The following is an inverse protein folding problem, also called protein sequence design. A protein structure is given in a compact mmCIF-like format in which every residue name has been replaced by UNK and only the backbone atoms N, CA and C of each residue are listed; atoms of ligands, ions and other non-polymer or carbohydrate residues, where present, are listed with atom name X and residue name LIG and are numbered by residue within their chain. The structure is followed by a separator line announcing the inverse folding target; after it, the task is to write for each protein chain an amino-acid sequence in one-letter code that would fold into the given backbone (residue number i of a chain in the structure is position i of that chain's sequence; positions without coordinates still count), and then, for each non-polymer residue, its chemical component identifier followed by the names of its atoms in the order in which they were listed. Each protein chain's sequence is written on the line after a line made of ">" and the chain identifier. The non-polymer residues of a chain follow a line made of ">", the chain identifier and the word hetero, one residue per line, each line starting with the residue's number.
data_IF_393360065831
#
_entry.id   IF_393360065831
#
_cell.length_a   1.000
_cell.length_b   1.000
_cell.length_c   1.000
_cell.angle_alpha   90.00
_cell.angle_beta   90.00
_cell.angle_gamma   90.00
#
_symmetry.space_group_name_H-M   'P 1'
#
loop_
_entity.id
_entity.type
_entity.pdbx_description
1 polymer ?
#
# COMPACT_ATOMS: atom_id res chain seq x y z
N UNK A 1 -46.12 24.40 -33.78
CA UNK A 1 -45.82 25.58 -33.50
C UNK A 1 -45.45 25.32 -31.90
N UNK A 2 -46.68 24.45 -31.11
CA UNK A 2 -46.97 24.39 -29.48
C UNK A 2 -46.41 22.75 -29.50
N UNK A 3 -46.33 21.41 -30.48
CA UNK A 3 -45.71 20.39 -30.09
C UNK A 3 -44.30 20.60 -30.05
N UNK A 4 -43.70 21.48 -30.85
CA UNK A 4 -42.32 21.56 -31.40
C UNK A 4 -41.56 22.19 -29.64
N UNK A 5 -43.15 23.02 -29.21
CA UNK A 5 -42.34 23.54 -27.96
C UNK A 5 -42.52 23.02 -26.50
N UNK A 6 -43.23 21.75 -26.61
CA UNK A 6 -43.46 20.84 -25.59
C UNK A 6 -42.00 20.03 -25.47
N UNK A 7 -41.66 19.79 -26.91
CA UNK A 7 -40.56 18.58 -27.17
C UNK A 7 -39.11 19.13 -27.07
N UNK A 8 -39.41 20.83 -27.50
CA UNK A 8 -38.39 21.16 -26.48
C UNK A 8 -37.65 21.66 -24.98
N UNK A 9 -38.78 22.08 -24.24
CA UNK A 9 -39.27 22.09 -22.90
C UNK A 9 -38.74 20.89 -22.37
N UNK A 10 -39.05 19.46 -22.64
CA UNK A 10 -39.19 18.44 -22.36
C UNK A 10 -37.52 17.98 -22.58
N UNK A 11 -36.86 18.24 -23.26
CA UNK A 11 -35.28 18.21 -23.54
C UNK A 11 -33.99 19.13 -22.59
N UNK A 12 -34.93 20.15 -22.54
CA UNK A 12 -34.61 21.25 -21.28
C UNK A 12 -34.54 20.69 -20.23
N UNK A 13 -35.95 20.21 -19.76
CA UNK A 13 -36.30 18.98 -18.65
C UNK A 13 -35.15 18.34 -18.24
N UNK A 14 -34.83 17.38 -19.56
CA UNK A 14 -33.87 16.10 -19.08
C UNK A 14 -32.46 16.61 -18.97
N UNK A 15 -32.06 17.50 -19.76
CA UNK A 15 -30.81 18.68 -19.46
C UNK A 15 -30.32 18.77 -18.49
N UNK A 16 -31.37 19.50 -17.81
CA UNK A 16 -30.67 20.05 -16.04
C UNK A 16 -31.21 18.83 -15.00
N UNK A 17 -31.84 17.35 -15.58
CA UNK A 17 -31.88 16.12 -14.62
C UNK A 17 -30.20 15.77 -14.78
N UNK A 18 -29.54 15.47 -15.81
CA UNK A 18 -28.68 15.18 -15.87
C UNK A 18 -27.03 16.08 -15.88
N UNK A 19 -27.78 17.10 -14.98
CA UNK A 19 -26.57 17.65 -14.21
C UNK A 19 -26.44 17.39 -12.61
N UNK A 20 -27.36 16.37 -12.10
CA UNK A 20 -26.64 15.65 -11.25
C UNK A 20 -25.70 15.82 -10.72
N UNK A 21 -25.46 16.59 -9.93
CA UNK A 21 -24.24 16.15 -8.82
C UNK A 21 -23.49 15.72 -9.07
N UNK A 22 -22.45 16.54 -9.31
CA UNK A 22 -20.82 15.90 -9.14
C UNK A 22 -20.59 16.19 -7.99
N UNK A 23 -20.64 14.71 -6.77
CA UNK A 23 -20.39 15.01 -5.64
C UNK A 23 -18.41 15.30 -5.52
N UNK A 24 -18.52 16.15 -4.89
CA UNK A 24 -16.76 16.74 -4.74
C UNK A 24 -16.48 15.24 -4.40
N UNK A 25 -15.06 15.03 -4.72
CA UNK A 25 -14.47 13.86 -4.09
C UNK A 25 -14.35 14.00 -2.13
N UNK A 26 -14.26 12.86 -1.57
CA UNK A 26 -14.05 12.74 -0.01
C UNK A 26 -12.65 13.43 -0.35
N UNK A 27 -12.92 14.29 0.88
CA UNK A 27 -11.08 14.73 1.27
C UNK A 27 -10.26 13.75 1.57
N UNK A 28 -10.52 12.47 2.05
CA UNK A 28 -9.99 11.90 2.80
C UNK A 28 -9.21 11.11 1.06
N UNK A 29 -10.10 10.71 0.21
CA UNK A 29 -9.87 9.93 -0.62
C UNK A 29 -8.96 10.83 -1.78
N UNK A 30 -9.07 12.58 -1.88
CA UNK A 30 -7.88 13.26 -2.49
C UNK A 30 -6.47 12.77 -1.83
N UNK A 31 -6.71 12.94 -0.20
CA UNK A 31 -5.33 12.59 0.45
C UNK A 31 -4.54 11.59 0.05
N UNK A 32 -5.43 10.12 0.26
CA UNK A 32 -5.22 8.60 -0.35
C UNK A 32 -4.40 8.61 -1.51
N UNK A 33 -5.38 9.35 -2.87
CA UNK A 33 -5.06 9.53 -4.46
C UNK A 33 -3.74 10.50 -4.19
N UNK A 34 -3.20 11.35 -3.78
CA UNK A 34 -2.03 12.31 -3.27
C UNK A 34 -0.79 11.25 -2.72
N UNK A 35 -1.14 10.27 -1.67
CA UNK A 35 -0.23 9.66 -1.40
C UNK A 35 0.09 8.44 -1.82
N UNK A 36 -0.73 8.13 -3.02
CA UNK A 36 -0.66 6.85 -4.24
C UNK A 36 0.26 8.01 -5.06
N UNK A 37 -0.07 8.44 -5.35
CA UNK A 37 0.64 9.21 -6.39
C UNK A 37 2.16 9.41 -6.17
N UNK A 38 2.49 9.87 -4.74
CA UNK A 38 4.40 10.28 -4.58
C UNK A 38 4.56 8.93 -4.60
N UNK A 39 4.12 8.07 -4.10
CA UNK A 39 4.79 6.70 -4.02
C UNK A 39 4.92 6.36 -5.59
N UNK A 40 4.12 7.01 -6.45
CA UNK A 40 4.35 5.82 -7.95
C UNK A 40 5.28 6.40 -8.62
N UNK A 41 5.53 8.05 -8.42
CA UNK A 41 6.65 8.52 -8.86
C UNK A 41 7.80 8.20 -9.40
N UNK A 42 8.08 7.47 -9.01
CA UNK A 42 9.71 6.42 -9.56
C UNK A 42 9.22 5.88 -10.90
N UNK A 43 9.68 5.65 -11.75
CA UNK A 43 9.97 4.39 -12.51
C UNK A 43 10.27 2.90 -12.39
N UNK A 44 9.47 1.95 -12.55
CA UNK A 44 9.20 0.69 -12.32
C UNK A 44 10.71 -0.18 -13.14
N UNK A 45 11.50 -0.58 -12.48
CA UNK A 45 11.96 -1.70 -13.34
C UNK A 45 11.75 -2.98 -13.23
N UNK A 46 11.35 -3.90 -14.26
CA UNK A 46 10.58 -5.19 -14.43
C UNK A 46 11.72 -6.18 -14.32
N UNK A 47 13.12 -5.88 -14.41
CA UNK A 47 14.09 -6.70 -14.12
C UNK A 47 13.90 -6.55 -12.78
N UNK A 48 14.04 -5.80 -11.83
CA UNK A 48 14.50 -5.71 -10.39
C UNK A 48 12.95 -6.84 -9.74
N UNK A 49 11.43 -6.28 -10.51
CA UNK A 49 10.75 -7.18 -9.84
C UNK A 49 10.61 -8.83 -10.39
N UNK A 50 11.25 -8.80 -11.16
CA UNK A 50 11.59 -10.81 -11.61
C UNK A 50 12.84 -11.00 -10.50
N UNK A 51 13.82 -10.10 -10.50
CA UNK A 51 14.75 -10.52 -9.36
C UNK A 51 14.15 -10.82 -7.95
N UNK A 52 12.99 -10.30 -7.35
CA UNK A 52 12.92 -9.94 -6.22
C UNK A 52 11.81 -11.50 -6.10
N UNK A 53 11.00 -11.76 -7.44
CA UNK A 53 10.16 -13.07 -7.25
C UNK A 53 10.78 -14.27 -7.56
N UNK A 54 12.09 -14.24 -7.96
CA UNK A 54 13.07 -15.49 -8.24
C UNK A 54 13.43 -15.76 -6.63
N UNK A 55 13.79 -14.87 -5.89
CA UNK A 55 14.28 -14.77 -3.92
C UNK A 55 13.27 -16.00 -3.87
N UNK A 56 11.44 -15.32 -3.95
CA UNK A 56 10.91 -16.10 -3.37
C UNK A 56 10.70 -17.61 -3.18
N UNK A 57 11.20 -17.94 -1.85
CA UNK A 57 11.17 -19.05 -1.44
C UNK A 57 9.31 -19.68 -1.12
N UNK A 58 8.80 -20.94 -1.38
CA UNK A 58 7.26 -21.44 -1.44
C UNK A 58 6.35 -21.01 -0.10
N UNK A 59 7.22 -20.26 1.08
CA UNK A 59 6.81 -20.27 2.27
C UNK A 59 5.91 -18.55 2.21
N UNK A 60 6.49 -18.20 1.18
CA UNK A 60 6.77 -16.41 1.01
C UNK A 60 7.99 -15.78 1.70
N UNK A 61 8.80 -16.44 2.53
CA UNK A 61 10.09 -15.52 2.92
C UNK A 61 11.37 -15.23 1.29
N UNK A 62 11.71 -14.36 1.29
CA UNK A 62 13.09 -14.12 0.59
C UNK A 62 14.51 -14.50 0.75
N UNK A 63 15.00 -15.54 0.26
CA UNK A 63 16.64 -16.02 -0.06
C UNK A 63 17.00 -14.30 0.18
N UNK A 64 18.43 -14.84 1.33
CA UNK A 64 19.07 -13.97 1.36
C UNK A 64 19.00 -12.89 2.49
N UNK A 65 17.55 -12.88 3.55
CA UNK A 65 17.59 -12.29 4.46
C UNK A 65 17.63 -13.85 5.55
N UNK A 66 18.35 -13.08 6.69
CA UNK A 66 18.23 -13.46 7.68
C UNK A 66 17.35 -13.52 9.11
N UNK A 67 16.12 -13.57 8.76
CA UNK A 67 15.00 -13.59 9.80
C UNK A 67 15.14 -14.12 11.32
N UNK A 68 16.11 -14.70 11.77
CA UNK A 68 16.54 -15.16 12.73
C UNK A 68 16.91 -13.80 13.78
N UNK A 69 17.93 -12.99 12.79
CA UNK A 69 18.69 -11.73 13.68
C UNK A 69 18.20 -11.23 13.96
N UNK A 70 17.36 -10.87 15.02
CA UNK A 70 16.41 -9.47 15.43
C UNK A 70 17.83 -8.60 16.25
N UNK A 71 19.15 -8.69 16.23
CA UNK A 71 19.45 -7.78 16.83
C UNK A 71 19.88 -6.24 16.49
N UNK A 72 20.19 -5.47 17.33
CA UNK A 72 20.71 -4.53 17.13
C UNK A 72 21.80 -4.24 16.01
N UNK A 73 22.78 -4.88 16.09
CA UNK A 73 24.20 -5.13 15.34
C UNK A 73 23.95 -5.48 13.61
N UNK A 74 22.89 -6.32 13.52
CA UNK A 74 22.52 -7.16 12.16
C UNK A 74 21.40 -6.46 11.51
N UNK A 75 21.10 -4.71 11.97
CA UNK A 75 20.68 -3.58 11.21
C UNK A 75 19.17 -3.88 10.89
N UNK A 76 18.77 -5.05 11.40
CA UNK A 76 16.97 -5.64 10.72
C UNK A 76 16.95 -6.34 9.41
N UNK A 77 17.47 -7.07 9.05
CA UNK A 77 17.43 -7.29 7.72
C UNK A 77 16.02 -7.82 7.18
N UNK A 78 15.27 -8.41 7.81
CA UNK A 78 13.77 -8.32 7.73
C UNK A 78 13.11 -6.60 7.24
N UNK A 79 13.96 -6.06 7.13
CA UNK A 79 12.89 -4.84 6.53
C UNK A 79 12.86 -4.43 5.45
N UNK A 80 14.16 -5.59 4.57
CA UNK A 80 14.34 -6.15 2.94
C UNK A 80 13.03 -6.97 2.48
N UNK A 81 12.19 -7.45 2.88
CA UNK A 81 11.36 -8.10 2.77
C UNK A 81 10.05 -7.32 2.43
N UNK A 82 9.87 -6.12 3.84
CA UNK A 82 8.52 -5.58 3.74
C UNK A 82 9.13 -4.44 2.79
N UNK A 83 10.50 -4.02 2.16
CA UNK A 83 10.68 -3.00 1.17
C UNK A 83 10.42 -3.76 -0.30
N UNK A 84 10.60 -4.82 -0.49
CA UNK A 84 10.33 -5.57 -1.41
C UNK A 84 9.07 -5.76 -1.88
N UNK A 85 7.81 -6.19 -0.73
CA UNK A 85 6.72 -6.01 -0.91
C UNK A 85 6.09 -4.66 -1.43
N UNK A 86 6.45 -3.75 -0.90
CA UNK A 86 6.46 -2.45 -1.61
C UNK A 86 7.01 -2.38 -3.02
N UNK A 87 7.82 -2.40 -3.90
CA UNK A 87 8.26 -2.31 -4.88
C UNK A 87 7.44 -3.03 -5.61
N UNK A 88 7.20 -4.40 -5.13
CA UNK A 88 5.97 -5.69 -6.37
C UNK A 88 5.12 -4.67 -6.13
N UNK A 89 4.13 -4.11 -5.17
CA UNK A 89 3.12 -3.50 -5.20
C UNK A 89 2.76 -2.16 -6.12
N UNK A 90 4.19 -1.24 -6.12
CA UNK A 90 4.38 -0.28 -6.85
C UNK A 90 4.43 -0.84 -8.40
N UNK A 91 4.99 -1.85 -8.89
CA UNK A 91 5.19 -2.56 -9.76
C UNK A 91 3.75 -3.12 -10.74
N UNK A 92 2.83 -3.47 -9.08
CA UNK A 92 1.70 -3.73 -9.66
C UNK A 92 0.30 -3.00 -9.91
N UNK A 93 0.90 -1.77 -9.27
CA UNK A 93 -0.24 -0.72 -9.75
C UNK A 93 0.54 0.65 -10.88
N UNK A 94 1.62 0.30 -11.23
CA UNK A 94 1.98 0.90 -12.36
C UNK A 94 1.86 0.93 -13.48
N UNK A 95 1.06 1.47 -14.05
CA UNK A 95 0.69 1.43 -15.95
C UNK A 95 1.49 1.30 -16.76
N UNK A 96 2.74 1.76 -16.49
CA UNK A 96 4.13 2.03 -17.40
C UNK A 96 4.74 0.31 -17.32
N UNK A 97 5.03 -0.65 -15.97
CA UNK A 97 5.37 -2.09 -15.76
C UNK A 97 4.54 -3.28 -16.61
N UNK A 98 5.02 -4.08 -16.94
CA UNK A 98 4.74 -5.17 -17.66
C UNK A 98 3.95 -6.07 -16.79
N UNK A 99 3.47 -5.57 -15.15
CA UNK A 99 3.09 -6.23 -14.24
C UNK A 99 2.02 -6.00 -14.16
N UNK A 100 1.51 -4.49 -14.54
CA UNK A 100 0.58 -3.70 -14.17
C UNK A 100 -0.91 -4.81 -14.00
N UNK A 101 -1.19 -4.79 -12.94
CA UNK A 101 -2.59 -5.75 -12.29
C UNK A 101 -2.41 -7.16 -12.76
N UNK A 102 -0.98 -7.33 -12.86
CA UNK A 102 -0.76 -8.77 -12.95
C UNK A 102 -1.28 -9.92 -11.62
N UNK A 103 -2.05 -10.69 -12.21
CA UNK A 103 -2.65 -11.66 -11.21
C UNK A 103 -1.83 -12.48 -10.30
N UNK A 104 -0.42 -13.05 -11.18
CA UNK A 104 0.24 -14.01 -10.57
C UNK A 104 1.27 -13.13 -9.51
N UNK A 105 1.97 -11.52 -9.82
CA UNK A 105 2.58 -10.56 -9.11
C UNK A 105 1.75 -10.40 -7.64
N UNK A 106 0.03 -10.38 -7.92
CA UNK A 106 -0.66 -10.06 -6.81
C UNK A 106 -0.28 -11.50 -5.90
N UNK A 107 -0.52 -12.86 -6.40
CA UNK A 107 -0.65 -13.65 -5.36
C UNK A 107 1.15 -13.97 -4.81
N UNK A 108 2.22 -13.33 -5.37
CA UNK A 108 3.26 -13.03 -4.76
C UNK A 108 3.49 -12.81 -3.72
N UNK A 109 2.85 -11.03 -3.87
CA UNK A 109 2.30 -10.13 -3.13
C UNK A 109 1.59 -10.60 -1.18
N UNK A 110 0.90 -11.15 -2.17
CA UNK A 110 -0.12 -11.89 -0.96
C UNK A 110 0.69 -12.77 -0.34
N UNK A 111 1.05 -13.89 -0.44
CA UNK A 111 1.99 -14.90 0.09
C UNK A 111 3.14 -14.44 0.53
N UNK A 112 3.85 -13.13 0.17
CA UNK A 112 4.97 -12.71 1.33
C UNK A 112 4.31 -11.62 2.34
N UNK A 113 3.43 -11.17 2.32
CA UNK A 113 2.75 -10.27 3.39
C UNK A 113 2.07 -11.62 4.25
N UNK A 114 1.59 -12.24 3.97
CA UNK A 114 1.12 -13.52 4.68
C UNK A 114 2.39 -14.18 5.58
N UNK A 115 3.53 -14.79 5.02
CA UNK A 115 4.35 -14.42 5.95
C UNK A 115 5.00 -13.77 6.69
N UNK A 116 5.09 -12.05 6.16
CA UNK A 116 5.29 -10.91 7.11
C UNK A 116 4.37 -11.16 8.27
N UNK A 117 2.98 -10.97 8.34
CA UNK A 117 2.11 -11.42 9.24
C UNK A 117 1.97 -12.36 10.47
N UNK A 118 2.53 -13.00 9.57
CA UNK A 118 2.55 -14.32 10.43
C UNK A 118 3.71 -14.72 11.53
N UNK A 119 4.28 -14.14 10.92
CA UNK A 119 5.84 -13.95 11.56
C UNK A 119 6.31 -12.99 12.96
N UNK A 120 5.60 -10.93 12.64
CA UNK A 120 5.78 -10.39 13.00
C UNK A 120 7.14 -10.39 13.62
N UNK A 121 8.24 -10.61 12.67
CA UNK A 121 9.28 -9.96 12.90
C UNK A 121 9.37 -8.33 13.66
N UNK A 122 10.16 -8.86 14.75
CA UNK A 122 10.50 -7.41 16.08
C UNK A 122 12.16 -7.17 16.22
N UNK A 123 12.20 -6.35 16.03
CA UNK A 123 13.87 -6.15 16.06
C UNK A 123 14.25 -5.07 17.26
N UNK A 124 15.52 -5.62 17.84
CA UNK A 124 15.82 -4.71 19.39
C UNK A 124 15.89 -3.32 18.97
N UNK A 125 15.57 -2.81 17.85
CA UNK A 125 15.81 -1.06 17.69
C UNK A 125 14.31 -0.77 17.19
N UNK A 126 14.18 -0.22 18.90
CA UNK A 126 12.47 0.45 18.52
C UNK A 126 12.03 1.12 17.12
N UNK A 127 12.94 1.62 16.43
CA UNK A 127 12.93 2.10 15.25
C UNK A 127 12.23 1.60 14.24
N UNK A 128 12.81 0.07 14.13
CA UNK A 128 12.18 -0.87 12.98
C UNK A 128 10.99 -0.74 13.52
N UNK A 129 10.23 -1.32 14.49
CA UNK A 129 8.88 -1.58 14.91
C UNK A 129 8.21 -0.69 15.19
N UNK A 130 8.44 0.56 15.30
CA UNK A 130 7.79 1.73 14.86
C UNK A 130 7.57 3.02 14.17
N UNK A 131 8.18 2.35 13.24
CA UNK A 131 8.82 3.30 12.10
C UNK A 131 8.59 3.09 10.77
N UNK A 132 9.74 2.24 10.95
CA UNK A 132 10.30 1.43 9.37
C UNK A 132 9.62 0.24 8.80
N UNK A 133 8.96 -0.41 9.64
CA UNK A 133 7.95 -1.70 9.50
C UNK A 133 6.79 -1.01 9.59
N UNK A 134 6.16 -0.24 10.26
CA UNK A 134 4.81 0.23 9.75
C UNK A 134 4.77 1.17 8.22
N UNK A 135 5.63 2.23 8.06
CA UNK A 135 5.78 2.76 7.15
C UNK A 135 5.63 2.19 5.94
N UNK A 136 6.58 0.82 5.76
CA UNK A 136 6.59 0.03 4.14
C UNK A 136 5.43 -1.04 4.34
N UNK A 137 4.77 -1.09 5.52
CA UNK A 137 3.04 -1.80 5.40
C UNK A 137 2.00 -0.80 5.31
N UNK A 138 2.15 0.29 5.81
CA UNK A 138 0.86 1.24 5.31
C UNK A 138 1.21 1.67 3.60
N UNK A 139 2.47 1.95 2.92
CA UNK A 139 2.70 1.79 1.86
C UNK A 139 2.07 0.79 1.10
N UNK A 140 2.51 -0.47 1.35
CA UNK A 140 1.50 -1.64 0.53
C UNK A 140 -0.03 -1.36 0.99
N UNK A 141 -0.46 -1.09 2.06
CA UNK A 141 -1.80 -0.99 2.15
C UNK A 141 -2.21 0.01 1.11
N UNK A 142 -1.83 1.26 1.08
CA UNK A 142 -2.36 2.38 -0.08
C UNK A 142 -2.37 1.61 -1.14
N UNK A 143 -1.59 1.02 -1.95
CA UNK A 143 -1.08 0.61 -3.00
C UNK A 143 -1.96 -0.62 -3.36
N UNK A 144 -2.29 -1.88 -2.56
CA UNK A 144 -2.88 -2.76 -2.61
C UNK A 144 -3.76 -3.70 -1.60
N UNK A 145 -3.76 -3.14 -0.66
CA UNK A 145 -4.82 -3.53 0.80
C UNK A 145 -5.92 -3.67 0.61
N UNK A 146 -6.95 -2.73 -0.55
CA UNK A 146 -8.40 -3.36 -0.99
C UNK A 146 -8.29 -4.68 -1.70
N UNK A 147 -7.41 -5.05 -2.20
CA UNK A 147 -7.18 -5.98 -3.50
C UNK A 147 -6.44 -7.64 -2.63
N UNK A 148 -6.16 -7.48 -1.16
CA UNK A 148 -5.69 -8.69 -0.13
C UNK A 148 -7.20 -9.40 0.22
N UNK A 149 -6.23 -10.30 0.78
CA UNK A 149 -7.57 -10.69 1.46
C UNK A 149 -8.10 -10.26 3.08
N UNK A 150 -9.01 -10.05 3.17
CA UNK A 150 -9.49 -9.33 4.76
C UNK A 150 -8.75 -9.70 5.59
N UNK A 151 -9.16 -10.47 6.24
CA UNK A 151 -8.95 -11.44 7.41
C UNK A 151 -7.13 -10.91 7.11
N UNK A 152 -6.04 -11.09 6.45
CA UNK A 152 -4.75 -11.13 6.46
C UNK A 152 -4.44 -9.69 6.42
N UNK A 153 -4.97 -8.66 6.16
CA UNK A 153 -5.04 -6.93 6.22
C UNK A 153 -5.63 -6.48 7.69
N UNK A 154 -6.60 -7.27 8.26
CA UNK A 154 -7.44 -7.29 9.74
C UNK A 154 -6.12 -7.69 11.09
N UNK A 155 -5.08 -9.08 10.45
CA UNK A 155 -4.13 -9.06 10.79
C UNK A 155 -2.90 -8.50 10.99
N UNK A 156 -2.75 -7.70 10.28
CA UNK A 156 -2.08 -6.80 10.00
C UNK A 156 -2.00 -4.89 10.67
N UNK A 157 -3.06 -4.71 11.21
CA UNK A 157 -3.44 -4.08 11.53
C UNK A 157 -2.68 -3.03 12.98
N UNK A 158 -2.51 -4.64 14.00
CA UNK A 158 -1.88 -4.43 15.16
C UNK A 158 -0.19 -4.33 14.93
N UNK A 159 0.08 -4.38 13.95
CA UNK A 159 1.49 -4.23 13.33
C UNK A 159 1.59 -2.62 13.13
N UNK A 160 0.76 -2.57 12.12
CA UNK A 160 0.88 -1.12 11.49
C UNK A 160 0.57 0.02 12.57
N UNK A 161 -0.19 -0.45 13.53
CA UNK A 161 -0.68 0.74 14.58
C UNK A 161 0.42 0.68 15.88
N UNK A 162 1.61 0.03 15.66
CA UNK A 162 2.94 0.68 16.01
C UNK A 162 3.01 1.58 15.67
N UNK A 163 3.21 2.21 15.26
CA UNK A 163 3.04 3.74 14.52
C UNK A 163 2.00 4.23 14.66
N UNK A 164 1.85 5.03 16.11
CA UNK A 164 1.40 6.27 17.00
C UNK A 164 1.94 6.89 17.50
N UNK A 165 1.27 8.04 18.17
CA UNK A 165 1.76 9.56 18.57
C UNK A 165 2.19 9.43 20.12
N UNK A 166 1.71 8.12 21.06
CA UNK A 166 2.37 7.62 22.06
C UNK A 166 3.21 6.71 22.03
N UNK A 167 3.72 6.20 21.49
CA UNK A 167 5.00 5.76 21.05
C UNK A 167 6.17 6.28 21.65
N UNK A 168 6.98 5.71 22.32
CA UNK A 168 8.05 6.12 23.33
C UNK A 168 9.29 6.28 22.53
N UNK A 169 9.37 6.29 21.04
CA UNK A 169 10.44 6.32 19.95
C UNK A 169 10.07 7.11 18.69
N UNK A 170 8.88 7.62 18.85
CA UNK A 170 8.46 8.53 17.96
C UNK A 170 9.07 10.08 18.53
N UNK A 171 9.63 10.44 19.62
CA UNK A 171 9.91 11.41 20.27
C UNK A 171 8.69 12.85 19.57
N UNK A 172 7.25 12.47 20.33
CA UNK A 172 6.93 13.86 20.02
C UNK A 172 7.16 14.76 20.92
N UNK A 173 7.88 14.74 21.67
CA UNK A 173 8.74 16.08 23.04
C UNK A 173 9.74 16.67 22.70
N UNK A 174 11.11 15.83 21.70
CA UNK A 174 11.68 16.63 21.13
C UNK A 174 11.37 18.36 20.97
N UNK A 175 10.39 18.17 20.74
CA UNK A 175 9.42 20.17 19.88
C UNK A 175 8.63 20.13 21.31
N UNK A 176 8.18 19.38 22.18
CA UNK A 176 7.38 19.80 23.58
C UNK A 176 8.41 21.36 23.81
N UNK A 177 8.58 22.34 23.27
CA UNK A 177 8.90 23.64 24.37
C UNK A 177 7.76 23.84 25.11
#
# INVERSE_FOLDING_TARGET
>A
MLSTIKTFLLLLIFAFFVSASIEKPDDFEIVKERAVAVLLKSSIDDGRVETIIKKMNEDGSFQGINYADLSRTAGFPQRNHTSDLVYLAKAYKNKTSRYFKNKELKAVITKGFKYWVDNDFFGDNWHNNQISTPTNLVNLMLMVGEELPKDLVEKAQPIIGRANMNASGARPSGDRI
#
